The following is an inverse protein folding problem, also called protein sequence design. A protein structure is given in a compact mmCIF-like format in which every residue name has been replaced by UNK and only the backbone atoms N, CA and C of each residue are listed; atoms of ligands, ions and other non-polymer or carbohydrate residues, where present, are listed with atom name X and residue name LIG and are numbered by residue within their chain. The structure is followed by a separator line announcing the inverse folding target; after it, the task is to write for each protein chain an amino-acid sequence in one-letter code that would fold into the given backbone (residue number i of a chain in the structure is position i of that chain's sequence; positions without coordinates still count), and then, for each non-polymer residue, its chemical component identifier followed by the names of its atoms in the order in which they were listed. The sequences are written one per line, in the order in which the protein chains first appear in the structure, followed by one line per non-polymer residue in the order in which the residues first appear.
data_IF_916803984057
#
_entry.id   IF_916803984057
#
_cell.length_a   1.000
_cell.length_b   1.000
_cell.length_c   1.000
_cell.angle_alpha   90.00
_cell.angle_beta   90.00
_cell.angle_gamma   90.00
#
_symmetry.space_group_name_H-M   'P 1'
#
loop_
_entity.id
_entity.type
_entity.pdbx_description
1 polymer ?
#
# COMPACT_ATOMS: atom_id res chain seq x y z
N UNK A 1 -1.50 1.90 -24.25
CA UNK A 1 -0.36 2.21 -23.01
C UNK A 1 -0.35 0.59 -23.38
N UNK A 2 -0.92 -0.46 -22.97
CA UNK A 2 -0.80 -1.95 -22.86
C UNK A 2 -0.21 -2.62 -24.08
N UNK A 3 -1.30 -1.79 -25.14
CA UNK A 3 -0.87 -2.24 -26.88
C UNK A 3 0.97 -1.78 -27.26
N UNK A 4 1.06 -1.20 -26.56
CA UNK A 4 2.72 -0.86 -27.18
C UNK A 4 3.64 -1.67 -26.40
N UNK A 5 3.44 -3.00 -25.35
CA UNK A 5 4.17 -3.55 -24.74
C UNK A 5 4.19 -5.07 -25.01
N UNK A 6 3.15 -5.47 -25.72
CA UNK A 6 3.44 -6.67 -26.07
C UNK A 6 2.09 -7.50 -25.81
N UNK A 7 1.63 -8.28 -26.47
CA UNK A 7 0.31 -9.32 -26.80
C UNK A 7 0.15 -9.76 -25.98
N UNK A 8 0.95 -10.68 -25.01
CA UNK A 8 0.49 -11.15 -23.94
C UNK A 8 -0.33 -10.61 -22.73
N UNK A 9 -0.32 -9.01 -22.57
CA UNK A 9 -1.17 -7.91 -21.42
C UNK A 9 -2.62 -8.87 -21.71
N UNK A 10 -3.22 -8.44 -23.17
CA UNK A 10 -4.22 -8.78 -24.13
C UNK A 10 -4.82 -10.30 -23.48
N UNK A 11 -4.04 -11.10 -22.94
CA UNK A 11 -4.62 -12.76 -23.27
C UNK A 11 -5.87 -12.72 -21.63
N UNK A 12 -5.24 -12.33 -20.68
CA UNK A 12 -5.34 -12.30 -18.96
C UNK A 12 -6.44 -11.03 -19.17
N UNK A 13 -6.93 -10.34 -19.56
CA UNK A 13 -7.88 -9.03 -19.55
C UNK A 13 -8.79 -9.61 -18.43
N UNK A 14 -9.81 -10.31 -18.86
CA UNK A 14 -10.74 -11.05 -18.18
C UNK A 14 -10.48 -11.44 -16.86
N UNK A 15 -9.52 -12.34 -16.41
CA UNK A 15 -9.07 -12.69 -15.43
C UNK A 15 -8.52 -11.70 -14.88
N UNK A 16 -7.74 -11.00 -15.24
CA UNK A 16 -7.48 -9.53 -14.13
C UNK A 16 -8.36 -8.85 -13.88
N UNK A 17 -10.02 -8.40 -14.80
CA UNK A 17 -11.04 -8.32 -14.50
C UNK A 17 -11.57 -8.57 -13.10
N UNK A 18 -12.16 -10.02 -13.49
CA UNK A 18 -11.88 -10.45 -12.42
C UNK A 18 -11.53 -10.55 -10.62
N UNK A 19 -9.95 -10.75 -10.77
CA UNK A 19 -9.11 -10.56 -9.79
C UNK A 19 -9.32 -9.09 -9.06
N UNK A 20 -9.13 -7.70 -9.84
CA UNK A 20 -9.59 -6.96 -8.72
C UNK A 20 -11.24 -6.52 -8.74
N UNK A 21 -12.20 -7.17 -8.95
CA UNK A 21 -13.71 -7.21 -8.70
C UNK A 21 -13.08 -7.92 -6.79
N UNK A 22 -12.55 -9.19 -7.02
CA UNK A 22 -12.08 -9.93 -5.66
C UNK A 22 -11.14 -8.98 -4.55
N UNK A 23 -10.34 -8.14 -5.15
CA UNK A 23 -9.93 -6.75 -3.93
C UNK A 23 -10.39 -6.82 -4.05
N UNK A 24 -11.48 -5.77 -4.53
CA UNK A 24 -11.95 -4.45 -4.03
C UNK A 24 -13.24 -4.90 -3.32
N UNK A 25 -13.90 -6.53 -3.19
CA UNK A 25 -14.77 -6.85 -2.49
C UNK A 25 -14.14 -7.34 -1.01
N UNK A 26 -13.08 -7.88 -1.35
CA UNK A 26 -12.35 -8.08 0.27
C UNK A 26 -12.67 -7.13 1.12
N UNK A 27 -13.27 -8.02 2.12
CA UNK A 27 -12.67 -6.93 3.79
C UNK A 27 -11.40 -7.03 3.93
N UNK A 28 -11.09 -6.23 4.20
CA UNK A 28 -9.62 -5.51 5.21
C UNK A 28 -9.95 -5.58 6.26
N UNK A 29 -9.16 -6.98 7.10
CA UNK A 29 -8.65 -6.99 8.22
C UNK A 29 -9.27 -6.03 9.48
N UNK A 30 -9.72 -5.99 10.68
CA UNK A 30 -9.94 -4.41 11.38
C UNK A 30 -8.35 -4.38 11.95
N UNK A 31 -7.80 -5.08 12.50
CA UNK A 31 -6.16 -4.74 13.04
C UNK A 31 -5.36 -3.72 11.71
N UNK A 32 -5.38 -4.44 10.88
CA UNK A 32 -4.79 -3.42 9.59
C UNK A 32 -5.43 -2.20 9.37
N UNK A 33 -6.82 -2.16 9.14
CA UNK A 33 -7.88 -0.80 9.37
C UNK A 33 -7.50 0.38 10.38
N UNK A 34 -7.18 -0.68 11.59
CA UNK A 34 -7.25 0.27 12.87
C UNK A 34 -5.34 1.02 12.58
N UNK A 35 -4.81 -0.18 12.28
CA UNK A 35 -3.26 0.22 12.01
C UNK A 35 -2.64 1.63 11.54
N UNK A 36 -3.19 1.55 10.31
CA UNK A 36 -3.04 3.00 9.29
C UNK A 36 -3.84 3.90 9.89
N UNK A 37 -5.30 3.59 10.28
CA UNK A 37 -5.98 5.09 10.29
C UNK A 37 -5.39 5.70 12.24
N UNK A 38 -4.63 4.87 12.59
CA UNK A 38 -3.81 5.45 14.17
C UNK A 38 -2.48 6.08 13.81
N UNK A 39 -1.49 5.59 13.03
CA UNK A 39 -0.39 5.82 12.23
C UNK A 39 -0.04 7.40 12.35
N UNK A 40 0.76 7.74 13.05
CA UNK A 40 1.31 9.61 13.41
C UNK A 40 1.84 9.14 12.04
N UNK A 41 2.71 8.40 11.39
CA UNK A 41 3.28 8.30 9.97
C UNK A 41 3.17 7.02 9.38
N UNK A 42 2.74 7.38 7.77
CA UNK A 42 2.40 5.98 7.30
C UNK A 42 3.46 5.74 5.84
N UNK A 43 4.31 4.84 6.24
CA UNK A 43 5.12 4.67 5.43
C UNK A 43 4.78 3.74 4.61
N UNK A 44 5.05 3.76 3.58
CA UNK A 44 4.64 2.46 2.22
C UNK A 44 6.36 2.22 1.66
N UNK A 45 6.48 1.35 1.85
CA UNK A 45 7.63 0.45 1.05
C UNK A 45 7.62 -0.37 0.30
N UNK A 46 8.34 -0.61 -1.00
CA UNK A 46 8.24 -1.31 -2.38
C UNK A 46 9.19 -0.94 -3.50
N UNK A 47 8.46 -2.05 -4.22
CA UNK A 47 9.41 -1.79 -5.35
C UNK A 47 9.59 -0.82 -6.34
N UNK A 48 10.22 -0.29 -7.07
CA UNK A 48 9.82 1.30 -7.56
C UNK A 48 9.48 0.59 -9.51
N UNK A 49 8.23 0.18 -8.91
CA UNK A 49 6.99 -0.10 -10.27
C UNK A 49 5.67 1.12 -9.96
N UNK A 50 6.55 1.77 -9.61
CA UNK A 50 4.91 3.57 -9.03
C UNK A 50 3.80 2.63 -7.86
N UNK A 51 3.31 1.42 -7.88
CA UNK A 51 2.38 0.98 -7.10
C UNK A 51 2.74 1.67 -5.65
N UNK A 52 3.61 1.32 -4.76
CA UNK A 52 4.05 1.61 -3.31
C UNK A 52 4.04 3.36 -3.17
N UNK A 53 4.46 4.08 -4.26
CA UNK A 53 4.77 5.41 -4.74
C UNK A 53 3.20 6.01 -4.81
N UNK A 54 2.14 5.70 -5.53
CA UNK A 54 1.03 5.98 -5.68
C UNK A 54 0.56 6.17 -4.39
N UNK A 55 0.37 4.71 -3.45
CA UNK A 55 -0.21 4.45 -2.69
C UNK A 55 0.06 5.22 -1.25
N UNK A 56 1.78 5.53 -1.40
CA UNK A 56 1.94 6.45 -0.52
C UNK A 56 1.03 8.36 -0.57
N UNK A 57 1.13 8.40 -1.73
CA UNK A 57 0.35 10.07 -2.10
C UNK A 57 -0.78 9.48 -1.89
N UNK A 58 -1.40 8.97 -2.01
CA UNK A 58 -2.94 8.69 -1.66
C UNK A 58 -3.59 8.42 -0.26
N UNK A 59 -2.53 7.99 0.52
CA UNK A 59 -2.45 8.54 2.23
C UNK A 59 -2.62 9.57 2.31
N UNK A 60 -1.63 10.24 2.19
CA UNK A 60 -2.16 11.92 2.22
C UNK A 60 -3.44 12.46 2.28
N UNK A 61 -4.02 12.02 0.79
CA UNK A 61 -5.25 12.12 0.10
C UNK A 61 -6.16 11.87 0.97
N UNK A 62 -6.42 10.84 1.24
CA UNK A 62 -7.74 9.52 1.63
C UNK A 62 -7.86 9.67 3.16
N UNK A 63 -6.50 8.79 3.57
CA UNK A 63 -6.70 9.49 5.12
C UNK A 63 -6.10 10.37 5.63
N UNK A 64 -5.79 11.38 5.16
CA UNK A 64 -5.18 12.48 5.82
C UNK A 64 -3.90 12.51 7.02
N UNK A 65 -3.46 11.45 6.75
CA UNK A 65 -2.22 11.18 7.22
C UNK A 65 -1.23 11.56 6.90
N UNK A 66 -0.03 12.01 8.01
CA UNK A 66 1.42 12.43 6.81
C UNK A 66 1.83 10.94 6.27
N UNK A 67 2.63 10.76 5.23
CA UNK A 67 2.91 9.33 4.48
C UNK A 67 3.86 9.73 3.70
N UNK A 68 5.08 8.37 3.83
CA UNK A 68 6.31 8.70 3.02
C UNK A 68 6.64 7.68 1.90
N UNK A 69 6.74 7.35 0.77
CA UNK A 69 7.73 6.43 0.12
C UNK A 69 9.06 5.92 0.46
N UNK A 70 9.38 4.85 0.43
CA UNK A 70 10.76 3.83 0.82
C UNK A 70 10.37 3.04 -0.48
N UNK A 71 11.74 3.23 -0.99
CA UNK A 71 11.68 2.58 -2.22
C UNK A 71 12.92 1.27 -2.16
N UNK A 72 12.36 0.25 -2.52
CA UNK A 72 13.26 -1.20 -2.76
C UNK A 72 13.78 -1.35 -0.84
N UNK A 73 14.34 -1.05 -0.60
CA UNK A 73 14.96 -1.68 0.75
C UNK A 73 15.03 -0.36 1.55
N UNK A 74 15.32 0.47 1.43
CA UNK A 74 15.55 1.47 2.44
C UNK A 74 14.99 2.17 3.84
N UNK A 75 13.44 1.42 3.83
CA UNK A 75 13.21 0.98 5.58
C UNK A 75 13.92 -0.07 6.19
N UNK A 76 15.44 -0.35 5.43
CA UNK A 76 16.55 -1.46 6.28
C UNK A 76 18.00 -0.72 6.59
N UNK A 77 17.78 0.69 5.78
CA UNK A 77 18.87 1.73 5.35
C UNK A 77 19.03 2.69 6.00
N UNK A 78 18.57 2.65 7.31
CA UNK A 78 19.22 4.26 8.13
C UNK A 78 17.95 4.70 8.83
N UNK A 79 16.51 4.62 8.02
CA UNK A 79 15.35 5.34 8.70
C UNK A 79 14.69 4.76 9.64
N UNK A 80 15.06 3.85 10.03
CA UNK A 80 14.53 2.89 11.31
C UNK A 80 15.25 3.75 12.12
N UNK A 81 16.66 4.49 12.35
CA UNK A 81 17.00 5.69 13.53
C UNK A 81 15.85 6.48 14.01
N UNK A 82 15.16 6.65 12.90
CA UNK A 82 13.88 7.83 13.26
C UNK A 82 12.70 7.66 13.73
N UNK A 83 12.48 6.32 12.90
CA UNK A 83 10.71 5.49 13.01
C UNK A 83 10.84 5.63 14.59
N UNK A 84 9.44 5.58 15.00
CA UNK A 84 8.69 5.86 16.05
C UNK A 84 7.67 4.44 16.26
N UNK A 85 7.29 4.19 17.36
CA UNK A 85 6.22 2.46 17.76
C UNK A 85 5.21 3.03 17.12
N UNK A 86 4.47 4.38 17.73
CA UNK A 86 3.04 4.88 16.77
C UNK A 86 2.91 4.86 15.24
N UNK A 87 3.97 4.91 14.51
CA UNK A 87 4.17 4.49 13.29
C UNK A 87 4.18 3.41 12.64
N UNK A 88 3.38 3.59 10.97
CA UNK A 88 3.25 2.27 10.67
C UNK A 88 4.00 1.85 9.20
N UNK A 89 4.05 0.61 8.79
CA UNK A 89 4.84 0.80 7.78
C UNK A 89 3.61 -0.30 6.77
N UNK A 90 3.83 -0.15 5.73
CA UNK A 90 2.89 -1.48 4.75
C UNK A 90 4.16 -1.45 3.84
N UNK A 91 4.57 -3.37 3.52
CA UNK A 91 5.34 -3.28 2.70
C UNK A 91 4.89 -4.13 1.40
N UNK A 92 4.88 -3.42 0.26
CA UNK A 92 4.12 -3.79 -0.79
C UNK A 92 5.13 -4.73 -1.52
N UNK A 93 5.15 -5.83 -1.54
CA UNK A 93 5.91 -6.92 -2.45
C UNK A 93 6.65 -7.00 -1.89
N UNK A 94 7.34 -7.13 -1.03
CA UNK A 94 8.76 -6.97 -0.24
C UNK A 94 9.54 -7.96 -1.10
N UNK A 95 10.78 -8.03 -0.69
CA UNK A 95 11.91 -9.19 -1.17
C UNK A 95 12.01 -10.26 -0.53
N UNK A 96 11.69 -10.94 -0.87
CA UNK A 96 11.67 -12.58 0.39
C UNK A 96 12.91 -12.78 0.49
N UNK A 97 14.05 -12.21 -0.01
CA UNK A 97 15.37 -12.75 0.70
C UNK A 97 15.66 -11.28 1.91
N UNK A 98 14.96 -10.53 1.81
CA UNK A 98 15.42 -9.96 2.82
C UNK A 98 14.17 -9.74 4.24
N UNK A 99 12.59 -10.47 3.76
CA UNK A 99 11.57 -10.59 4.42
C UNK A 99 11.94 -10.82 6.41
N UNK A 100 12.95 -11.60 6.66
CA UNK A 100 13.78 -11.64 7.94
C UNK A 100 14.03 -10.73 8.38
N UNK A 101 14.87 -9.54 7.70
CA UNK A 101 15.67 -8.33 8.24
C UNK A 101 14.50 -7.51 8.12
N UNK A 102 13.38 -7.29 7.25
CA UNK A 102 12.01 -6.46 7.14
C UNK A 102 11.24 -6.35 8.81
N UNK A 103 11.13 -7.90 9.75
CA UNK A 103 10.61 -8.47 10.47
C UNK A 103 11.61 -7.98 12.43
N UNK A 104 12.74 -7.94 12.01
CA UNK A 104 13.56 -8.06 12.77
C UNK A 104 14.09 -6.46 13.38
N UNK A 105 14.55 -6.25 11.88
CA UNK A 105 14.76 -4.19 12.12
C UNK A 105 13.37 -4.00 12.38
N UNK A 106 12.34 -3.73 11.57
CA UNK A 106 10.63 -2.58 11.42
C UNK A 106 9.76 -3.21 12.73
N UNK A 107 9.41 -4.31 12.77
CA UNK A 107 8.67 -5.10 14.00
C UNK A 107 9.43 -5.18 15.44
N UNK A 108 10.46 -5.54 15.54
CA UNK A 108 10.94 -6.35 16.58
C UNK A 108 11.61 -5.01 17.45
N UNK A 109 13.00 -4.54 16.48
CA UNK A 109 13.51 -3.55 16.83
C UNK A 109 13.45 -1.99 17.01
N UNK A 110 12.57 -1.65 16.22
CA UNK A 110 12.06 0.02 15.88
C UNK A 110 10.63 -0.21 16.94
N UNK A 111 9.93 -1.62 16.63
CA UNK A 111 8.53 -1.93 17.75
C UNK A 111 6.81 -1.06 16.78
N UNK A 112 7.39 -1.18 15.21
CA UNK A 112 6.75 -0.37 14.04
C UNK A 112 5.46 -1.57 14.18
N UNK A 113 4.33 -0.77 13.93
CA UNK A 113 3.42 -1.99 13.06
C UNK A 113 4.00 -1.95 11.37
N UNK A 114 3.78 -3.59 11.18
CA UNK A 114 3.97 -4.09 9.96
C UNK A 114 3.10 -4.75 9.32
N UNK A 115 2.73 -4.06 8.15
CA UNK A 115 1.87 -5.12 7.38
C UNK A 115 2.08 -5.25 5.87
N UNK A 116 1.67 -5.70 5.53
CA UNK A 116 2.10 -6.14 3.95
C UNK A 116 0.76 -6.75 2.56
N UNK A 117 0.93 -6.24 2.11
CA UNK A 117 -0.06 -6.46 0.75
C UNK A 117 1.10 -7.26 -0.55
N UNK A 118 0.45 -8.72 -0.80
CA UNK A 118 1.62 -9.57 -0.97
C UNK A 118 0.98 -10.56 -1.83
N UNK A 119 1.38 -10.94 -2.65
CA UNK A 119 1.77 -12.48 -3.77
C UNK A 119 1.63 -13.96 -2.68
N UNK A 120 2.36 -13.62 -1.72
CA UNK A 120 2.94 -14.81 -0.62
C UNK A 120 2.69 -14.77 0.33
N UNK A 121 3.03 -15.43 1.50
CA UNK A 121 2.62 -15.28 3.05
C UNK A 121 4.24 -14.64 3.37
N UNK A 122 3.79 -13.76 4.53
CA UNK A 122 5.02 -13.12 5.36
C UNK A 122 4.28 -13.23 6.56
N UNK A 123 5.12 -12.59 7.35
CA UNK A 123 5.38 -12.97 8.84
C UNK A 123 4.64 -11.55 9.70
N UNK A 124 4.39 -10.71 8.72
CA UNK A 124 3.10 -10.06 9.52
C UNK A 124 1.57 -10.24 9.01
N UNK A 125 0.74 -9.52 9.39
CA UNK A 125 -0.82 -9.36 8.41
C UNK A 125 -0.60 -9.00 7.31
N UNK A 126 -0.72 -9.85 6.72
CA UNK A 126 -1.23 -9.82 4.78
C UNK A 126 -2.43 -9.59 4.35
N UNK A 127 -2.28 -9.01 3.37
CA UNK A 127 -3.87 -8.83 2.35
C UNK A 127 -2.92 -9.40 1.21
N UNK A 128 -3.26 -10.46 0.87
CA UNK A 128 -2.78 -11.45 0.01
C UNK A 128 -3.69 -10.78 -1.33
N UNK A 129 -2.69 -11.12 -2.36
CA UNK A 129 -3.18 -10.96 -3.58
C UNK A 129 -2.56 -11.70 -4.72
N UNK A 130 -3.03 -12.02 -5.53
CA UNK A 130 -3.13 -12.85 -6.62
C UNK A 130 -1.75 -12.47 -7.45
N UNK A 131 -0.99 -13.41 -8.08
CA UNK A 131 0.45 -12.74 -8.97
C UNK A 131 -0.28 -12.51 -10.34
N UNK A 132 -0.40 -11.73 -11.49
CA UNK A 132 -0.97 -12.43 -12.77
C UNK A 132 0.28 -11.46 -13.26
N UNK A 133 0.97 -11.76 -14.47
CA UNK A 133 2.15 -11.37 -15.36
C UNK A 133 1.68 -9.87 -16.01
N UNK A 134 2.02 -9.17 -15.62
CA UNK A 134 1.83 -7.27 -16.52
C UNK A 134 0.65 -6.81 -15.45
N UNK A 135 -0.09 -7.27 -14.85
CA UNK A 135 -1.51 -6.94 -13.75
C UNK A 135 -1.05 -6.69 -12.60
N UNK A 136 0.25 -7.22 -11.95
CA UNK A 136 0.69 -7.43 -10.16
C UNK A 136 0.41 -5.55 -9.78
N UNK A 137 1.07 -4.56 -10.86
CA UNK A 137 1.03 -3.37 -9.80
C UNK A 137 -0.33 -2.69 -9.73
N UNK A 138 -1.18 -3.45 -10.71
CA UNK A 138 -2.86 -3.06 -10.37
C UNK A 138 -3.58 -3.30 -9.33
N UNK A 139 -2.68 -5.24 -9.11
CA UNK A 139 -3.17 -5.10 -7.76
C UNK A 139 -2.98 -4.99 -6.58
N UNK A 140 -1.13 -4.59 -6.46
CA UNK A 140 -1.37 -3.79 -5.40
C UNK A 140 -1.61 -2.40 -5.16
N UNK A 141 -1.82 -1.88 -6.31
CA UNK A 141 -2.78 -0.73 -5.99
C UNK A 141 -4.17 -0.67 -5.04
N UNK A 142 -5.11 -1.53 -6.33
CA UNK A 142 -6.39 -2.08 -5.60
C UNK A 142 -6.56 -2.22 -4.34
N UNK A 143 -5.57 -3.12 -3.61
CA UNK A 143 -5.31 -3.22 -2.53
C UNK A 143 -5.03 -2.04 -1.68
N UNK A 144 -4.46 -1.69 -1.99
CA UNK A 144 -3.58 -0.59 -1.38
C UNK A 144 -5.01 0.63 -1.23
N UNK A 145 -4.85 0.86 -1.83
CA UNK A 145 -6.49 1.76 -1.81
C UNK A 145 -7.67 1.28 -1.03
N UNK A 146 -8.30 0.46 -1.31
CA UNK A 146 -9.02 -0.80 -0.08
C UNK A 146 -8.65 -0.43 1.30
N UNK A 147 -7.48 -0.44 1.29
CA UNK A 147 -7.11 -0.07 2.79
C UNK A 147 -6.40 1.44 3.48
N UNK A 148 -6.72 1.71 2.00
CA UNK A 148 -6.64 3.96 3.08
C UNK A 148 -8.56 4.09 2.62
N UNK A 149 -9.05 3.59 1.80
CA UNK A 149 -10.90 3.76 1.74
C UNK A 149 -10.99 3.45 3.09
N UNK A 150 -10.54 2.32 4.07
CA UNK A 150 -11.46 1.89 4.77
C UNK A 150 -10.58 2.33 6.57
N UNK A 151 -9.55 2.86 5.87
CA UNK A 151 -9.12 3.61 7.40
C UNK A 151 -9.45 4.87 7.18
N UNK A 152 -9.88 5.39 6.07
CA UNK A 152 -10.09 6.88 5.75
C UNK A 152 -12.21 7.09 6.51
N UNK A 153 -12.57 5.92 6.65
CA UNK A 153 -13.92 5.63 6.64
C UNK A 153 -13.94 5.48 8.46
N UNK A 154 -13.15 4.70 8.83
CA UNK A 154 -12.83 4.46 10.42
C UNK A 154 -12.45 5.67 11.05
N UNK A 155 -11.80 6.70 10.66
CA UNK A 155 -11.31 7.89 10.93
C UNK A 155 -12.55 9.18 10.97
N UNK A 156 -13.64 8.59 10.43
CA UNK A 156 -15.01 9.54 9.96
C UNK A 156 -14.80 10.47 8.95
N UNK A 157 -13.69 10.70 7.97
CA UNK A 157 -13.68 11.13 6.59
C UNK A 157 -14.43 11.33 5.89
N UNK A 158 -15.14 12.49 5.42
CA UNK A 158 -15.77 12.57 4.32
C UNK A 158 -14.72 12.42 3.32
N UNK A 159 -14.70 11.49 2.45
CA UNK A 159 -13.49 11.06 1.42
C UNK A 159 -14.10 11.78 0.19
N UNK A 160 -14.85 12.37 -0.40
CA UNK A 160 -15.84 13.14 -1.49
C UNK A 160 -15.10 14.48 -1.73
N UNK A 161 -14.98 15.01 -0.02
CA UNK A 161 -14.80 16.55 0.22
C UNK A 161 -13.45 17.20 0.80
N UNK A 162 -12.34 17.53 0.04
CA UNK A 162 -11.16 17.36 0.27
C UNK A 162 -11.64 18.97 1.17
N UNK A 163 -11.00 19.34 1.98
CA UNK A 163 -10.66 20.23 3.45
C UNK A 163 -10.18 21.26 2.57
N UNK A 164 -8.79 21.29 2.06
CA UNK A 164 -7.62 22.06 1.50
C UNK A 164 -7.68 21.93 0.02
N UNK A 165 -7.58 20.51 -0.41
CA UNK A 165 -7.20 20.39 -2.19
C UNK A 165 -8.30 20.84 -2.84
N UNK A 166 -7.80 21.70 -4.06
CA UNK A 166 -9.07 22.01 -5.35
C UNK A 166 -8.50 21.23 -6.83
N UNK A 167 -8.92 20.80 -7.41
CA UNK A 167 -8.86 20.33 -8.36
C UNK A 167 -7.81 21.47 -9.46
N UNK A 168 -6.96 21.38 -9.68
CA UNK A 168 -5.98 22.13 -10.74
C UNK A 168 -6.51 22.11 -12.47
N UNK A 169 -7.51 23.08 -12.95
CA UNK A 169 -7.54 23.04 -13.94
C UNK A 169 -9.37 23.21 -14.08
N UNK A 170 -10.24 23.07 -12.68
CA UNK A 170 -11.41 24.14 -12.37
C UNK A 170 -11.35 25.36 -11.68
N UNK A 171 -10.46 25.89 -11.86
CA UNK A 171 -10.43 27.53 -11.99
C UNK A 171 -11.22 28.37 -12.87
N UNK A 172 -12.32 28.64 -12.20
CA UNK A 172 -12.96 30.05 -12.63
C UNK A 172 -13.56 30.73 -11.64
#
# INVERSE_FOLDING_TARGET
LQSLLGGAAWAHQDQAADICAEILAAKIAPDIVQGVAEAAILYVAGRNNGAAEEIALKANEITRRKSAFLEGTYALHGIEEVMQADETVILIEPYRAEIEKYREVLSIKAGLRVFAIASFDTPFPTIKIPALEGFDGYFQLMAGWSVLVAAGLALGLDLDRPLRARKVGNAD
#
